data_IF_140548843803
#
_entry.id   IF_140548843803
#
_cell.length_a   1.000
_cell.length_b   1.000
_cell.length_c   1.000
_cell.angle_alpha   90.00
_cell.angle_beta   90.00
_cell.angle_gamma   90.00
#
_symmetry.space_group_name_H-M   'P 1'
#
loop_
_entity.id
_entity.type
_entity.pdbx_description
1 polymer ?
#
# COMPACT_ATOMS: atom_id res chain seq x y z
N UNK A 1 -7.42 9.53 11.56
CA UNK A 1 -7.73 10.16 9.98
C UNK A 1 -9.79 10.46 10.66
N UNK A 2 -9.99 11.91 9.78
CA UNK A 2 -11.69 12.39 10.18
C UNK A 2 -11.75 12.29 8.73
N UNK A 3 -13.18 12.06 8.32
CA UNK A 3 -13.46 12.34 7.30
C UNK A 3 -14.60 13.45 6.75
N UNK A 4 -14.61 14.37 5.76
CA UNK A 4 -15.54 15.09 5.73
C UNK A 4 -15.83 14.89 3.78
N UNK A 5 -16.92 14.68 3.24
CA UNK A 5 -17.47 14.06 1.97
C UNK A 5 -16.25 13.03 1.63
N UNK A 6 -16.06 13.25 0.31
CA UNK A 6 -15.02 12.47 -0.71
C UNK A 6 -13.95 12.69 -0.11
N UNK A 7 -13.27 13.61 0.86
CA UNK A 7 -11.79 13.29 1.79
C UNK A 7 -11.69 12.80 2.79
N UNK A 8 -10.76 12.60 3.58
CA UNK A 8 -10.18 12.14 4.67
C UNK A 8 -8.41 12.65 4.85
N UNK A 9 -8.65 13.20 6.28
CA UNK A 9 -7.30 14.39 6.39
C UNK A 9 -7.14 13.60 7.92
N UNK A 10 -5.36 13.20 8.11
CA UNK A 10 -5.23 12.43 9.12
C UNK A 10 -4.53 13.72 9.44
N UNK A 11 -4.28 13.61 11.12
CA UNK A 11 -3.36 14.17 11.53
C UNK A 11 -2.05 13.91 12.09
N UNK A 12 -1.20 14.30 12.18
CA UNK A 12 0.15 13.71 12.50
C UNK A 12 0.60 14.48 13.17
N UNK A 13 1.67 14.02 14.48
CA UNK A 13 2.42 15.35 15.15
C UNK A 13 3.73 14.63 15.28
N UNK A 14 4.77 15.32 15.15
CA UNK A 14 6.17 14.79 15.27
C UNK A 14 5.82 15.74 16.39
N UNK A 15 7.33 14.55 16.96
CA UNK A 15 8.59 15.39 18.24
C UNK A 15 9.65 14.45 17.90
N UNK A 16 10.55 15.07 18.63
CA UNK A 16 11.95 14.93 18.72
C UNK A 16 12.34 14.90 20.08
N UNK A 17 13.56 13.92 20.33
CA UNK A 17 14.33 13.46 21.80
C UNK A 17 15.64 14.75 21.58
N UNK A 18 15.67 14.54 20.24
CA UNK A 18 16.84 15.34 20.05
C UNK A 18 16.99 16.55 20.63
N UNK A 19 18.18 17.20 21.09
CA UNK A 19 18.34 18.31 21.27
C UNK A 19 19.13 19.25 20.23
N UNK A 20 19.61 18.44 18.60
CA UNK A 20 19.43 19.37 17.32
C UNK A 20 18.22 19.36 16.80
N UNK A 21 17.65 19.94 15.97
CA UNK A 21 16.92 20.24 15.04
C UNK A 21 16.81 19.36 14.09
N UNK A 22 15.44 18.72 13.93
CA UNK A 22 15.31 17.78 13.00
C UNK A 22 14.24 17.88 11.46
N UNK A 23 14.82 18.06 10.47
CA UNK A 23 13.91 18.37 9.44
C UNK A 23 13.30 17.19 8.85
N UNK A 24 12.28 17.29 8.50
CA UNK A 24 10.80 16.82 8.29
C UNK A 24 11.33 16.46 6.46
N UNK A 25 11.95 17.49 5.93
CA UNK A 25 12.23 17.06 4.50
C UNK A 25 12.67 16.20 4.10
N UNK A 26 13.94 15.38 5.04
CA UNK A 26 14.53 14.22 4.65
C UNK A 26 13.88 12.87 4.57
N UNK A 27 12.88 12.80 5.83
CA UNK A 27 12.10 11.47 5.78
C UNK A 27 10.91 11.92 4.43
N UNK A 28 10.38 12.78 4.36
CA UNK A 28 9.42 12.98 3.94
C UNK A 28 9.55 13.68 2.14
N UNK A 29 10.71 14.43 2.02
CA UNK A 29 10.12 14.97 0.63
C UNK A 29 10.54 14.07 -0.68
N UNK A 30 9.81 14.58 -1.59
CA UNK A 30 10.32 13.58 -3.22
C UNK A 30 11.46 14.43 -3.81
N UNK A 31 12.68 13.68 -4.06
CA UNK A 31 13.56 14.49 -4.88
C UNK A 31 13.03 14.97 -6.67
N UNK A 32 11.91 14.23 -6.84
CA UNK A 32 11.37 14.24 -8.12
C UNK A 32 10.40 15.22 -8.10
N UNK A 33 9.88 15.80 -6.72
CA UNK A 33 9.33 17.22 -6.72
C UNK A 33 9.15 17.63 -4.71
N UNK A 34 10.42 18.39 -5.03
CA UNK A 34 10.68 19.07 -3.90
C UNK A 34 9.41 20.34 -3.05
N UNK A 35 9.17 19.92 -2.31
CA UNK A 35 8.32 20.43 -1.18
C UNK A 35 7.15 19.74 -0.99
N UNK A 36 6.74 18.36 -1.53
CA UNK A 36 5.96 17.40 -1.71
C UNK A 36 6.36 16.38 -0.72
N UNK A 37 4.93 15.86 -0.07
CA UNK A 37 4.93 14.91 0.97
C UNK A 37 4.46 13.55 0.25
N UNK A 38 4.38 13.28 -0.90
CA UNK A 38 3.95 12.14 -1.89
C UNK A 38 4.61 10.87 -1.31
N UNK A 39 5.15 10.85 -0.77
CA UNK A 39 5.53 9.77 0.10
C UNK A 39 4.68 8.57 1.08
N UNK A 40 3.85 9.69 2.08
CA UNK A 40 3.08 9.03 2.96
C UNK A 40 1.68 8.20 1.96
N UNK A 41 1.05 7.75 2.40
CA UNK A 41 0.57 6.62 2.12
C UNK A 41 -0.72 5.75 2.98
N UNK A 42 -2.00 6.11 2.57
CA UNK A 42 -3.17 5.19 3.85
C UNK A 42 -2.99 4.04 3.25
N UNK A 43 -3.67 3.20 4.25
CA UNK A 43 -4.02 2.04 3.78
C UNK A 43 -5.24 1.09 4.25
N UNK A 44 -5.88 0.73 3.53
CA UNK A 44 -7.03 -0.04 3.79
C UNK A 44 -6.56 -1.26 3.80
N UNK A 45 -6.48 -1.97 4.07
CA UNK A 45 -5.62 -3.55 4.14
C UNK A 45 -6.90 -4.39 3.86
N UNK A 46 -7.93 -4.15 4.88
CA UNK A 46 -8.94 -5.05 4.75
C UNK A 46 -9.95 -4.76 3.60
N UNK A 47 -9.88 -3.80 2.60
CA UNK A 47 -10.23 -3.64 1.55
C UNK A 47 -9.44 -3.95 0.12
N UNK A 48 -7.87 -3.74 0.64
CA UNK A 48 -7.00 -4.10 -0.69
C UNK A 48 -6.87 -2.74 -0.94
N UNK A 49 -6.95 -1.70 -0.48
CA UNK A 49 -6.79 -0.39 -1.05
C UNK A 49 -5.87 0.63 -0.65
N UNK A 50 -4.71 1.32 -1.67
CA UNK A 50 -3.87 2.42 -1.31
C UNK A 50 -4.22 3.43 -1.47
N UNK A 51 -4.17 4.48 -0.57
CA UNK A 51 -4.65 6.14 -1.19
C UNK A 51 -3.19 7.05 -0.99
N UNK A 52 -2.89 7.69 -2.06
CA UNK A 52 -1.64 8.80 -2.18
C UNK A 52 -2.46 9.76 -1.47
N UNK A 53 -1.51 10.51 -1.22
CA UNK A 53 -1.90 12.02 -0.82
C UNK A 53 -2.20 12.80 -1.78
N UNK A 54 -2.97 13.63 -1.50
CA UNK A 54 -3.62 14.49 -2.49
C UNK A 54 -3.04 16.33 -2.61
N UNK A 55 -2.74 16.94 -1.26
CA UNK A 55 -2.17 17.83 -1.27
C UNK A 55 -0.53 18.02 -2.16
N UNK A 56 -0.36 18.86 -2.89
CA UNK A 56 0.76 18.76 -3.55
C UNK A 56 1.96 20.05 -2.79
N UNK A 57 1.04 21.43 -2.36
CA UNK A 57 1.91 21.78 -1.43
C UNK A 57 2.01 21.36 0.27
N UNK A 58 2.97 21.10 0.38
CA UNK A 58 3.36 20.51 1.70
C UNK A 58 3.92 21.73 2.43
N UNK A 59 3.46 22.73 2.87
CA UNK A 59 4.09 24.15 3.33
C UNK A 59 5.04 23.70 4.64
N UNK A 60 4.76 22.40 4.88
CA UNK A 60 5.45 22.55 6.25
C UNK A 60 6.24 21.61 6.41
N UNK A 61 7.40 20.98 5.44
CA UNK A 61 8.92 20.04 5.10
C UNK A 61 9.62 21.09 5.31
N UNK A 62 9.44 22.00 4.46
CA UNK A 62 10.90 22.53 5.35
C UNK A 62 10.76 23.44 7.03
N UNK A 63 9.78 22.97 7.92
CA UNK A 63 9.70 23.11 8.87
C UNK A 63 10.70 21.93 9.19
N UNK A 64 11.90 22.48 10.48
CA UNK A 64 12.11 21.49 11.59
C UNK A 64 11.10 21.25 12.66
N UNK A 65 11.38 19.86 13.36
CA UNK A 65 10.94 19.56 14.34
C UNK A 65 12.01 19.65 15.75
N UNK A 66 11.54 20.63 16.93
CA UNK A 66 12.24 21.20 17.50
C UNK A 66 11.87 20.38 18.95
N UNK A 67 12.94 20.15 20.05
CA UNK A 67 12.95 19.33 21.41
C UNK A 67 11.43 20.39 22.21
N UNK A 68 10.60 19.72 22.65
CA UNK A 68 9.71 20.03 23.32
C UNK A 68 8.36 20.92 22.15
N UNK A 69 8.62 20.96 21.12
CA UNK A 69 7.79 22.09 19.87
C UNK A 69 7.24 20.71 18.79
N UNK A 70 6.31 20.26 19.63
CA UNK A 70 5.47 19.27 18.57
C UNK A 70 4.73 20.16 17.04
N UNK A 71 5.37 19.59 15.80
CA UNK A 71 4.74 20.00 14.61
C UNK A 71 3.41 18.92 14.46
N UNK A 72 2.74 19.56 13.49
CA UNK A 72 1.36 19.32 13.23
C UNK A 72 1.37 19.11 11.88
N UNK A 73 0.72 17.69 10.96
CA UNK A 73 0.96 17.95 9.37
C UNK A 73 -0.25 17.24 9.26
N UNK A 74 -0.94 17.37 8.37
CA UNK A 74 -2.19 17.51 7.95
C UNK A 74 -2.17 16.62 6.28
N UNK A 75 -1.92 15.35 6.18
CA UNK A 75 -1.99 15.07 5.11
C UNK A 75 -3.63 14.44 4.71
N UNK A 76 -3.96 15.05 3.18
CA UNK A 76 -5.34 14.99 2.83
C UNK A 76 -5.12 13.79 1.64
N UNK A 77 -6.52 12.74 2.07
CA UNK A 77 -6.52 11.36 1.21
C UNK A 77 -7.42 11.40 0.57
N UNK A 78 -8.13 10.72 0.01
CA UNK A 78 -9.83 10.24 -0.66
C UNK A 78 -10.45 9.58 0.55
N UNK A 79 -11.68 9.40 0.77
CA UNK A 79 -11.95 8.86 1.49
C UNK A 79 -12.04 7.48 1.44
N UNK A 80 -11.91 6.64 2.66
CA UNK A 80 -12.33 5.25 2.71
C UNK A 80 -13.35 4.54 2.30
N UNK A 81 -13.78 3.77 1.67
CA UNK A 81 -15.34 2.81 1.71
C UNK A 81 -16.35 3.48 2.51
N UNK A 82 -17.31 3.71 3.19
CA UNK A 82 -18.14 3.30 3.71
C UNK A 82 -18.39 2.26 4.85
N UNK A 83 -18.09 2.61 6.19
CA UNK A 83 -17.79 1.35 7.14
C UNK A 83 -16.84 1.28 6.83
N UNK A 84 -15.43 1.60 6.40
CA UNK A 84 -14.22 1.26 7.34
C UNK A 84 -14.18 2.16 8.66
N UNK A 85 -13.83 1.31 9.50
CA UNK A 85 -13.35 2.04 10.89
C UNK A 85 -11.92 2.42 11.21
N UNK A 86 -10.93 1.89 10.31
CA UNK A 86 -9.73 2.04 11.18
C UNK A 86 -9.00 1.79 9.70
N UNK A 87 -7.89 2.89 9.29
CA UNK A 87 -6.69 2.87 8.62
C UNK A 87 -5.05 2.51 8.81
N UNK A 88 -4.30 2.11 8.10
CA UNK A 88 -3.04 2.22 8.36
C UNK A 88 -2.10 4.01 7.64
N UNK A 89 -1.62 3.74 8.13
CA UNK A 89 -0.16 4.93 7.76
C UNK A 89 0.92 4.55 7.26
N UNK A 90 1.46 4.00 6.11
CA UNK A 90 2.85 4.25 5.67
C UNK A 90 3.50 5.38 5.98
N UNK A 91 4.43 5.91 6.77
CA UNK A 91 5.20 6.95 6.94
C UNK A 91 6.89 6.68 6.45
N UNK A 92 7.58 7.44 5.63
CA UNK A 92 9.03 6.43 4.88
C UNK A 92 9.88 6.69 6.14
N UNK A 93 10.88 5.98 6.39
CA UNK A 93 11.52 5.91 7.40
C UNK A 93 11.30 5.84 8.81
N UNK A 94 9.77 5.77 8.76
CA UNK A 94 9.21 5.71 10.33
C UNK A 94 8.49 4.39 10.70
N UNK A 95 8.11 3.62 9.43
CA UNK A 95 6.99 2.28 9.31
C UNK A 95 5.74 2.72 8.95
N UNK A 96 4.96 1.62 9.31
CA UNK A 96 3.77 2.46 9.75
C UNK A 96 2.72 2.29 11.01
N UNK A 97 1.94 2.88 10.81
CA UNK A 97 1.26 3.31 12.19
C UNK A 97 -0.27 2.77 11.47
N UNK A 98 -0.28 1.64 12.36
CA UNK A 98 -1.68 0.68 12.16
C UNK A 98 -2.78 1.18 13.63
N UNK A 99 -3.93 1.08 12.76
CA UNK A 99 -5.08 0.86 13.31
C UNK A 99 -5.36 2.59 13.89
N UNK A 100 -5.00 3.20 12.65
CA UNK A 100 -5.78 4.84 12.64
C UNK A 100 -6.76 4.76 12.40
N UNK A 101 -7.80 5.09 13.79
CA UNK A 101 -9.82 5.35 13.90
C UNK A 101 -9.83 6.29 12.30
N UNK A 102 -10.97 5.77 11.68
CA UNK A 102 -11.40 6.61 10.82
C UNK A 102 -12.95 7.57 11.58
N UNK A 103 -12.85 8.55 11.77
CA UNK A 103 -14.11 9.45 12.61
C UNK A 103 -14.51 10.41 11.60
N UNK A 104 -15.50 10.52 11.73
CA UNK A 104 -16.81 12.18 11.31
C UNK A 104 -15.38 13.04 11.94
N UNK A 105 -15.90 14.47 10.40
CA UNK A 105 -15.23 15.49 10.75
C UNK A 105 -15.86 16.01 12.20
N UNK A 106 -16.68 15.96 12.48
CA UNK A 106 -17.38 16.70 13.48
C UNK A 106 -17.39 15.66 15.25
N UNK A 107 -16.22 14.69 14.81
CA UNK A 107 -15.81 13.83 15.90
C UNK A 107 -13.80 14.17 15.95
N UNK A 108 -13.50 15.23 15.08
CA UNK A 108 -12.21 15.38 15.43
C UNK A 108 -11.90 16.29 15.92
N UNK A 109 -10.90 16.34 17.05
CA UNK A 109 -10.08 17.41 17.59
C UNK A 109 -9.23 18.35 16.77
N UNK A 110 -9.67 18.46 15.53
CA UNK A 110 -9.22 19.68 14.72
C UNK A 110 -10.04 20.20 13.45
N UNK A 111 -10.25 21.03 12.88
CA UNK A 111 -11.35 21.65 11.83
C UNK A 111 -10.85 21.09 10.36
N UNK A 112 -11.42 20.06 10.09
CA UNK A 112 -10.85 19.53 8.83
C UNK A 112 -11.45 20.53 7.56
N UNK A 113 -12.62 21.40 7.80
CA UNK A 113 -13.05 22.01 6.99
C UNK A 113 -11.75 22.97 6.59
N UNK A 114 -11.20 23.63 7.51
CA UNK A 114 -9.80 25.03 7.73
C UNK A 114 -8.84 23.88 6.86
N UNK A 115 -8.37 22.46 7.37
CA UNK A 115 -7.01 22.23 6.58
C UNK A 115 -7.69 22.35 4.90
N UNK A 116 -8.78 21.64 4.66
CA UNK A 116 -9.18 21.53 3.02
C UNK A 116 -9.45 22.81 2.67
N UNK A 117 -9.99 23.91 3.09
CA UNK A 117 -9.74 25.24 2.54
C UNK A 117 -8.74 25.95 2.09
N UNK A 118 -7.35 25.33 2.16
CA UNK A 118 -5.90 25.75 2.34
C UNK A 118 -5.19 25.23 1.88
N UNK A 119 -5.53 23.14 1.49
CA UNK A 119 -4.95 22.27 0.74
C UNK A 119 -4.82 22.68 -0.84
N UNK A 120 -4.00 22.37 -1.79
CA UNK A 120 -4.35 22.51 -3.22
C UNK A 120 -4.01 21.20 -3.41
N UNK A 121 -5.18 20.76 -3.34
CA UNK A 121 -5.66 19.56 -3.87
C UNK A 121 -5.41 18.29 -5.07
N UNK A 122 -4.83 18.06 -6.09
CA UNK A 122 -4.22 17.17 -7.18
C UNK A 122 -5.00 15.81 -7.14
N UNK A 123 -6.18 15.68 -7.64
CA UNK A 123 -6.80 14.36 -8.10
C UNK A 123 -6.33 13.61 -9.38
N UNK A 124 -5.61 14.06 -9.99
CA UNK A 124 -5.62 13.39 -11.55
C UNK A 124 -4.63 12.21 -10.95
N UNK A 125 -4.10 11.83 -10.20
CA UNK A 125 -3.19 10.52 -9.76
C UNK A 125 -4.05 9.88 -8.34
N UNK A 126 -5.13 10.31 -8.10
CA UNK A 126 -5.11 9.81 -6.47
C UNK A 126 -5.56 8.70 -5.96
N UNK A 127 -6.19 8.08 -6.95
CA UNK A 127 -6.37 6.67 -6.37
C UNK A 127 -7.70 6.49 -6.14
N UNK A 128 -8.50 5.64 -5.09
CA UNK A 128 -7.59 4.66 -4.31
C UNK A 128 -6.88 3.52 -5.50
N UNK A 129 -5.79 3.22 -5.03
CA UNK A 129 -5.26 2.08 -6.27
C UNK A 129 -5.20 0.76 -5.69
N UNK A 130 -5.74 -0.41 -5.82
CA UNK A 130 -5.45 -1.74 -5.74
C UNK A 130 -4.13 -2.33 -4.80
N UNK A 131 -3.94 -2.96 -3.95
CA UNK A 131 -2.92 -3.57 -3.26
C UNK A 131 -3.04 -4.85 -4.45
N UNK A 132 -1.96 -5.33 -4.93
CA UNK A 132 -1.63 -6.24 -5.60
C UNK A 132 -0.71 -6.76 -4.17
N UNK A 133 -1.41 -8.71 -3.84
CA UNK A 133 -0.62 -9.22 -2.64
C UNK A 133 -0.11 -10.22 -3.77
N UNK A 134 1.35 -10.18 -3.99
CA UNK A 134 2.46 -11.16 -3.95
C UNK A 134 3.06 -12.74 -2.52
N UNK A 135 2.49 -13.72 -2.97
CA UNK A 135 3.33 -14.76 -2.37
C UNK A 135 3.95 -15.80 -2.77
N UNK A 136 5.07 -16.19 -2.33
CA UNK A 136 6.20 -17.19 -2.89
C UNK A 136 5.84 -18.35 -1.55
N UNK A 137 6.59 -19.57 -2.12
CA UNK A 137 6.53 -20.55 -1.69
C UNK A 137 8.18 -20.19 -0.66
N UNK A 138 8.41 -20.89 -0.07
CA UNK A 138 9.47 -20.92 0.82
C UNK A 138 10.66 -21.63 0.40
N UNK A 139 10.09 -22.52 -0.74
CA UNK A 139 11.24 -23.56 -1.58
C UNK A 139 11.45 -22.71 -3.11
N UNK A 140 10.81 -21.76 -3.31
CA UNK A 140 10.88 -20.88 -5.05
C UNK A 140 10.00 -21.89 -5.82
N UNK A 141 9.67 -22.81 -5.96
CA UNK A 141 8.57 -23.62 -6.45
C UNK A 141 7.37 -23.06 -6.82
N UNK A 142 6.78 -21.88 -6.84
CA UNK A 142 6.14 -21.00 -6.92
C UNK A 142 5.75 -19.80 -6.39
N UNK A 143 5.40 -18.87 -7.67
CA UNK A 143 4.69 -17.46 -6.61
C UNK A 143 3.64 -17.15 -7.21
N UNK A 144 2.71 -16.84 -5.97
CA UNK A 144 0.84 -16.58 -5.99
C UNK A 144 1.08 -14.48 -6.14
N UNK A 145 0.32 -14.34 -7.67
CA UNK A 145 -0.31 -13.14 -7.55
C UNK A 145 -1.11 -13.07 -7.53
N UNK A 146 -2.11 -11.93 -6.47
CA UNK A 146 -3.57 -11.84 -6.50
C UNK A 146 -3.92 -10.47 -7.24
N UNK A 147 -5.14 -10.29 -7.91
CA UNK A 147 -5.51 -8.79 -8.00
C UNK A 147 -6.95 -8.91 -7.73
N UNK A 148 -7.97 -8.18 -8.43
CA UNK A 148 -9.55 -8.04 -7.72
C UNK A 148 -10.36 -8.86 -8.89
N UNK A 149 -9.59 -9.73 -9.97
CA UNK A 149 -10.37 -10.19 -10.81
C UNK A 149 -9.87 -11.77 -11.14
N UNK A 150 -8.33 -12.09 -10.78
CA UNK A 150 -7.61 -13.29 -11.03
C UNK A 150 -6.78 -13.85 -10.16
N UNK A 151 -6.23 -14.50 -10.01
CA UNK A 151 -5.20 -15.24 -8.90
C UNK A 151 -4.10 -16.09 -9.90
N UNK A 152 -3.16 -15.52 -10.52
CA UNK A 152 -1.81 -16.21 -11.73
C UNK A 152 -1.02 -16.87 -10.40
N UNK A 153 -0.97 -18.45 -10.52
CA UNK A 153 -0.26 -18.87 -10.24
C UNK A 153 1.05 -19.37 -10.94
N UNK A 154 2.44 -18.82 -10.96
CA UNK A 154 3.60 -18.95 -11.35
C UNK A 154 4.47 -20.94 -10.81
N UNK A 155 4.44 -21.92 -11.55
CA UNK A 155 5.32 -22.54 -11.58
C UNK A 155 6.54 -22.49 -12.05
N UNK A 156 7.79 -22.74 -11.75
CA UNK A 156 8.99 -22.71 -12.29
C UNK A 156 8.97 -23.87 -13.22
N UNK A 157 9.67 -23.83 -14.20
CA UNK A 157 9.84 -24.89 -15.14
C UNK A 157 10.49 -26.30 -14.84
N UNK A 158 11.80 -25.81 -14.41
CA UNK A 158 12.54 -27.49 -14.01
C UNK A 158 12.22 -27.73 -12.96
N UNK A 159 10.99 -27.19 -12.13
CA UNK A 159 10.17 -28.11 -11.05
C UNK A 159 9.06 -28.93 -11.64
N UNK A 160 9.00 -28.75 -12.90
CA UNK A 160 7.56 -28.98 -13.31
C UNK A 160 7.97 -30.14 -14.77
N UNK A 161 8.78 -30.07 -15.16
CA UNK A 161 9.38 -30.65 -16.20
C UNK A 161 10.91 -30.94 -16.26
N UNK A 162 10.77 -32.82 -16.91
CA UNK A 162 12.31 -32.49 -16.95
C UNK A 162 13.02 -32.18 -18.39
N UNK A 163 14.24 -32.00 -18.19
CA UNK A 163 15.03 -31.24 -18.90
C UNK A 163 14.86 -31.49 -20.56
N UNK A 164 14.50 -30.98 -21.57
CA UNK A 164 14.20 -31.30 -22.69
C UNK A 164 12.59 -32.12 -22.84
N UNK A 165 12.17 -32.33 -21.96
CA UNK A 165 11.06 -33.11 -22.41
C UNK A 165 9.89 -32.48 -21.71
N UNK A 166 8.72 -33.28 -22.05
CA UNK A 166 7.26 -32.63 -21.89
C UNK A 166 6.63 -33.56 -20.57
N UNK A 167 7.98 -34.65 -20.05
CA UNK A 167 7.65 -35.41 -19.17
C UNK A 167 7.41 -34.39 -17.48
N UNK A 168 6.54 -34.72 -17.07
CA UNK A 168 6.50 -34.20 -15.60
C UNK A 168 7.82 -35.21 -14.60
N UNK A 169 8.18 -34.06 -13.91
CA UNK A 169 9.41 -34.26 -12.86
C UNK A 169 9.01 -35.19 -12.04
N UNK A 170 10.02 -35.87 -11.17
CA UNK A 170 9.87 -36.20 -10.02
C UNK A 170 9.05 -35.74 -9.12
N UNK A 171 9.57 -34.52 -9.05
CA UNK A 171 9.28 -33.41 -7.83
C UNK A 171 7.34 -33.05 -8.60
N UNK A 172 7.16 -32.65 -9.46
CA UNK A 172 5.82 -32.12 -10.17
C UNK A 172 4.29 -32.66 -9.06
N UNK A 173 4.72 -33.55 -8.51
CA UNK A 173 3.48 -34.16 -8.11
C UNK A 173 2.77 -33.84 -6.91
N UNK A 174 4.33 -32.84 -6.03
CA UNK A 174 4.23 -32.58 -4.62
C UNK A 174 4.09 -30.51 -4.78
N UNK A 175 4.96 -30.63 -6.00
CA UNK A 175 4.14 -28.87 -6.09
C UNK A 175 2.76 -28.55 -6.72
N UNK A 176 2.16 -29.42 -7.83
CA UNK A 176 1.01 -29.39 -8.27
C UNK A 176 -0.18 -29.38 -6.86
N UNK A 177 0.26 -30.34 -5.99
CA UNK A 177 -0.53 -30.21 -4.77
C UNK A 177 -0.64 -29.24 -3.75
N UNK A 178 0.56 -28.54 -3.46
CA UNK A 178 1.05 -27.34 -3.24
C UNK A 178 -0.25 -26.25 -3.82
N UNK A 179 -0.02 -26.08 -5.28
CA UNK A 179 -1.12 -25.05 -5.99
C UNK A 179 -1.90 -25.46 -6.13
N UNK A 180 -2.62 -26.60 -6.26
CA UNK A 180 -4.06 -27.02 -6.05
C UNK A 180 -4.75 -26.58 -4.04
N UNK A 181 -3.77 -26.72 -3.12
CA UNK A 181 -3.60 -26.16 -1.66
C UNK A 181 -4.03 -24.84 -2.04
N UNK A 182 -3.32 -24.08 -2.80
CA UNK A 182 -3.29 -22.55 -2.53
C UNK A 182 -4.61 -22.17 -3.63
N UNK A 183 -5.02 -23.24 -4.56
CA UNK A 183 -6.02 -22.88 -5.80
C UNK A 183 -7.54 -22.80 -4.54
N UNK A 184 -7.28 -23.48 -3.94
CA UNK A 184 -8.72 -24.60 -2.42
C UNK A 184 -8.93 -22.81 -1.81
N UNK A 185 -8.04 -21.67 -1.39
CA UNK A 185 -8.24 -20.59 -0.58
C UNK A 185 -8.44 -19.99 -1.05
N UNK A 186 -9.09 -19.77 -2.47
CA UNK A 186 -9.75 -19.21 -3.50
C UNK A 186 -11.33 -19.32 -3.24
N UNK A 187 -12.37 -18.13 -3.02
CA UNK A 187 -13.35 -18.80 -3.56
C UNK A 187 -13.92 -19.74 -4.69
N UNK A 188 -14.93 -20.57 -4.65
CA UNK A 188 -15.09 -21.76 -5.67
C UNK A 188 -16.25 -20.42 -6.38
N UNK A 189 -15.82 -21.45 -7.70
CA UNK A 189 -15.99 -20.60 -9.60
C UNK A 189 -15.25 -19.68 -9.96
N UNK A 190 -15.30 -19.70 -11.37
CA UNK A 190 -14.49 -19.28 -12.31
C UNK A 190 -13.70 -19.78 -13.15
N UNK A 191 -13.21 -19.87 -14.46
CA UNK A 191 -12.49 -20.01 -15.18
C UNK A 191 -10.86 -20.51 -15.07
N UNK A 192 -10.51 -21.63 -14.73
CA UNK A 192 -8.99 -21.82 -14.80
C UNK A 192 -8.46 -21.85 -16.14
N UNK A 193 -7.37 -21.01 -16.23
CA UNK A 193 -6.63 -21.38 -17.49
C UNK A 193 -4.99 -21.44 -17.08
N UNK A 194 -5.02 -22.61 -18.00
CA UNK A 194 -3.34 -22.86 -17.76
C UNK A 194 -2.39 -23.07 -18.99
N UNK A 195 -1.49 -22.16 -18.86
CA UNK A 195 -0.63 -21.30 -19.91
C UNK A 195 1.16 -22.37 -19.63
N UNK A 196 1.19 -22.83 -20.87
CA UNK A 196 2.82 -23.37 -20.78
C UNK A 196 3.68 -22.38 -21.36
N UNK A 197 4.83 -22.20 -21.02
CA UNK A 197 6.17 -21.97 -21.93
C UNK A 197 6.77 -22.48 -21.93
N UNK A 198 7.30 -22.64 -23.05
CA UNK A 198 8.81 -23.16 -23.22
C UNK A 198 10.04 -21.96 -23.58
N UNK A 199 11.76 -22.38 -23.11
CA UNK A 199 12.69 -21.29 -23.31
C UNK A 199 12.70 -21.35 -24.88
N UNK A 200 13.36 -20.61 -24.81
CA UNK A 200 13.56 -19.62 -26.79
C UNK A 200 15.05 -20.40 -27.15
N UNK A 201 15.68 -21.50 -26.25
CA UNK A 201 17.09 -22.22 -26.53
C UNK A 201 16.44 -23.16 -27.08
N UNK A 202 17.21 -22.73 -28.96
CA UNK A 202 17.11 -23.50 -29.87
C UNK A 202 18.99 -24.33 -30.39
#
# INVERSE_FOLDING_TARGET
AAVNGKYAVVRLVFTTTSDDKVSLFQPFGSTYRPGTMVAIRMLSLDKGLVYRELDEEVRHLYDDVEKNKPREVFPVFHAPPEGVSAVDLFLPNMGVATGVPVLKDTEADFSVGDVLSKAELDESEAGPFKIETMSLAADDSSDTKQDEKSTTVTVAGDVTFATDSDQLSAQADSVLATVVEQIKKFPSGGDLTITGHTDDVA
#
